data_IF_648356415768
#
_entry.id   IF_648356415768
#
_cell.length_a   1.000
_cell.length_b   1.000
_cell.length_c   1.000
_cell.angle_alpha   90.00
_cell.angle_beta   90.00
_cell.angle_gamma   90.00
#
_symmetry.space_group_name_H-M   'P 1'
#
loop_
_entity.id
_entity.type
_entity.pdbx_description
1 polymer ?
#
# COMPACT_ATOMS: atom_id res chain seq x y z
N UNK A 1 18.01 -30.65 -13.85
CA UNK A 1 18.31 -29.52 -12.98
C UNK A 1 16.81 -28.65 -12.88
N UNK A 2 16.12 -29.16 -11.82
CA UNK A 2 14.90 -28.10 -11.32
C UNK A 2 15.31 -26.72 -11.26
N UNK A 3 15.14 -25.97 -12.07
CA UNK A 3 15.04 -24.01 -11.81
C UNK A 3 13.85 -24.11 -11.10
N UNK A 4 13.92 -24.40 -9.37
CA UNK A 4 13.32 -23.73 -8.72
C UNK A 4 13.12 -22.28 -9.27
N UNK A 5 12.67 -21.91 -10.02
CA UNK A 5 12.03 -20.32 -10.78
C UNK A 5 11.27 -19.80 -9.27
N UNK A 6 12.37 -19.26 -8.53
CA UNK A 6 11.98 -18.56 -7.54
C UNK A 6 11.49 -17.17 -8.56
N UNK A 7 9.83 -17.30 -8.21
CA UNK A 7 8.87 -16.19 -8.45
C UNK A 7 9.42 -15.34 -7.42
N UNK A 8 9.47 -14.09 -8.54
CA UNK A 8 9.79 -13.04 -7.27
C UNK A 8 8.60 -13.05 -6.46
N UNK A 9 8.69 -13.37 -6.01
CA UNK A 9 7.56 -12.98 -4.56
C UNK A 9 7.58 -11.54 -4.28
N UNK A 10 6.17 -10.98 -5.15
CA UNK A 10 5.94 -9.29 -5.62
C UNK A 10 5.25 -9.26 -3.82
N UNK A 11 6.26 -9.03 -2.93
CA UNK A 11 6.15 -8.49 -1.49
C UNK A 11 5.18 -7.22 -1.48
N UNK A 12 3.82 -7.13 -1.89
CA UNK A 12 3.72 -5.98 -1.62
C UNK A 12 3.18 -6.24 0.30
N UNK A 13 3.61 -5.13 1.29
CA UNK A 13 3.34 -5.01 2.38
C UNK A 13 2.64 -3.68 2.86
N UNK A 14 1.83 -3.78 3.92
CA UNK A 14 1.70 -2.23 5.10
C UNK A 14 2.29 -2.66 5.75
N UNK A 15 2.72 -0.95 6.57
CA UNK A 15 2.59 -1.16 7.90
C UNK A 15 1.84 0.18 8.79
N UNK A 16 1.11 0.12 9.75
CA UNK A 16 0.52 0.96 10.53
C UNK A 16 1.16 1.75 11.52
N UNK A 17 1.60 2.98 11.53
CA UNK A 17 2.22 3.18 12.96
C UNK A 17 1.32 4.05 13.50
N UNK A 18 1.27 4.10 15.09
CA UNK A 18 0.56 5.11 15.55
C UNK A 18 1.61 6.46 15.59
N UNK A 19 1.27 7.62 15.01
CA UNK A 19 1.66 9.20 15.21
C UNK A 19 1.75 10.06 16.07
N UNK A 20 0.25 9.92 16.72
CA UNK A 20 0.42 10.66 18.12
C UNK A 20 -1.39 9.79 18.95
N UNK A 21 -1.65 10.14 19.65
CA UNK A 21 -2.27 9.80 20.29
C UNK A 21 -4.09 9.25 20.13
N UNK A 22 -4.13 9.75 18.42
CA UNK A 22 -5.21 9.99 17.85
C UNK A 22 -5.19 9.86 16.44
N UNK A 23 -4.02 9.33 15.93
CA UNK A 23 -3.33 9.28 14.54
C UNK A 23 -2.52 8.17 14.10
N UNK A 24 -3.14 7.25 13.03
CA UNK A 24 -2.10 5.94 12.17
C UNK A 24 -2.03 6.82 11.32
N UNK A 25 -0.62 6.65 10.85
CA UNK A 25 0.04 7.07 9.32
C UNK A 25 0.33 5.27 9.16
N UNK A 26 -0.14 5.43 7.51
CA UNK A 26 -0.05 3.54 6.73
C UNK A 26 0.92 4.17 5.20
N UNK A 27 2.12 3.16 5.48
CA UNK A 27 2.90 2.92 4.53
C UNK A 27 2.85 1.70 4.00
N UNK A 28 2.91 1.70 2.87
CA UNK A 28 3.04 0.91 1.58
C UNK A 28 4.38 0.57 1.40
N UNK A 29 5.08 -0.70 1.09
CA UNK A 29 5.87 -1.12 0.50
C UNK A 29 5.82 -2.25 -0.63
N UNK A 30 6.50 -2.11 -1.71
CA UNK A 30 6.57 -2.89 -3.10
C UNK A 30 7.99 -3.68 -2.66
N UNK A 31 8.17 -4.77 -2.42
CA UNK A 31 9.56 -5.53 -2.59
C UNK A 31 10.92 -4.92 -1.61
N UNK A 32 10.18 -4.37 -0.92
CA UNK A 32 11.23 -3.77 0.44
C UNK A 32 12.04 -2.73 0.08
N UNK A 33 11.60 -2.05 -1.28
CA UNK A 33 12.24 -0.98 -1.66
C UNK A 33 11.39 0.21 -2.12
N UNK A 34 10.36 0.43 -2.58
CA UNK A 34 9.56 1.43 -3.29
C UNK A 34 8.85 1.73 -1.61
N UNK A 35 8.33 2.72 -0.95
CA UNK A 35 8.15 3.16 -0.19
C UNK A 35 6.41 4.09 -1.14
N UNK A 36 5.18 3.81 -0.48
CA UNK A 36 4.47 5.10 -0.74
C UNK A 36 3.56 5.36 0.26
N UNK A 37 3.31 6.66 1.03
CA UNK A 37 2.46 7.31 1.81
C UNK A 37 0.90 7.10 1.52
N UNK A 38 0.51 5.87 1.75
CA UNK A 38 -1.45 5.86 1.83
C UNK A 38 -2.08 7.04 2.37
N UNK A 39 -1.61 7.29 4.04
CA UNK A 39 -1.89 8.11 4.06
C UNK A 39 -2.37 8.28 5.93
N UNK A 40 -3.15 9.06 6.79
CA UNK A 40 -3.00 9.43 7.78
C UNK A 40 -4.71 9.09 8.12
N UNK A 41 -4.95 8.39 9.49
CA UNK A 41 -6.35 7.80 9.67
C UNK A 41 -6.76 8.08 11.26
N UNK A 42 -7.37 8.45 11.46
CA UNK A 42 -7.96 8.55 13.29
C UNK A 42 -8.46 7.23 14.21
N UNK A 43 -8.56 6.23 13.00
CA UNK A 43 -8.16 4.78 13.93
C UNK A 43 -7.68 3.65 13.36
N UNK A 44 -7.10 2.71 13.98
CA UNK A 44 -6.21 1.93 13.69
C UNK A 44 -6.91 1.02 12.59
N UNK A 45 -8.57 0.81 12.67
CA UNK A 45 -9.27 -0.18 11.77
C UNK A 45 -9.29 0.42 10.47
N UNK A 46 -9.39 1.85 10.20
CA UNK A 46 -9.76 2.57 8.93
C UNK A 46 -8.05 2.20 8.69
N UNK A 47 -7.05 2.62 9.18
CA UNK A 47 -5.87 2.32 8.73
C UNK A 47 -5.59 1.02 8.30
N UNK A 48 -5.91 0.11 8.80
CA UNK A 48 -5.80 -1.18 8.05
C UNK A 48 -6.74 -1.52 7.18
N UNK A 49 -8.07 -1.05 7.28
CA UNK A 49 -8.52 -1.09 5.62
C UNK A 49 -8.06 -0.67 4.39
N UNK A 50 -7.24 0.50 4.64
CA UNK A 50 -6.72 1.57 3.55
C UNK A 50 -5.80 1.02 3.46
N UNK A 51 -4.64 0.67 4.13
CA UNK A 51 -3.18 -0.64 3.90
C UNK A 51 -3.88 -1.45 2.91
N UNK A 52 -5.00 -2.38 3.19
CA UNK A 52 -5.25 -3.86 2.48
C UNK A 52 -5.79 -3.27 1.34
N UNK A 53 -6.93 -2.41 1.30
CA UNK A 53 -7.38 -1.70 -0.07
C UNK A 53 -6.15 -1.40 -1.17
N UNK A 54 -5.47 -0.68 -0.47
CA UNK A 54 -4.42 0.04 -1.50
C UNK A 54 -3.40 -1.25 -2.23
N UNK A 55 -2.85 -2.24 -1.34
CA UNK A 55 -2.27 -3.15 -1.86
C UNK A 55 -2.71 -3.94 -3.13
N UNK A 56 -4.61 -4.21 -2.18
CA UNK A 56 -5.53 -4.89 -3.25
C UNK A 56 -5.14 -3.87 -4.71
N UNK A 57 -5.24 -3.15 -4.56
CA UNK A 57 -5.25 -1.96 -5.64
C UNK A 57 -4.70 -1.85 -6.46
N UNK A 58 -3.16 -2.18 -6.00
CA UNK A 58 -1.56 -2.20 -6.44
C UNK A 58 -1.54 -3.55 -7.11
N UNK A 59 -1.84 -4.28 -6.33
CA UNK A 59 -1.64 -6.31 -7.18
C UNK A 59 -2.67 -5.71 -8.06
N UNK A 60 -3.56 -5.56 -8.70
CA UNK A 60 -4.68 -5.88 -9.58
C UNK A 60 -4.23 -4.77 -10.54
N UNK A 61 -3.61 -3.71 -10.35
CA UNK A 61 -2.81 -3.27 -11.33
C UNK A 61 -1.58 -3.09 -11.54
N UNK A 62 -0.68 -4.04 -11.01
CA UNK A 62 0.46 -4.65 -11.61
C UNK A 62 0.46 -5.69 -12.49
N UNK A 63 -0.54 -6.31 -12.07
CA UNK A 63 -1.23 -7.52 -13.13
C UNK A 63 -1.82 -7.02 -14.65
N UNK A 64 -2.52 -6.00 -14.23
CA UNK A 64 -2.66 -5.22 -15.83
C UNK A 64 -1.36 -4.28 -16.76
N UNK A 65 -0.53 -4.40 -16.43
CA UNK A 65 1.08 -4.33 -16.53
C UNK A 65 1.08 -2.55 -16.78
N UNK A 66 0.18 -1.65 -16.03
CA UNK A 66 -0.06 -0.41 -15.81
C UNK A 66 0.32 0.21 -14.63
N UNK A 67 1.84 0.76 -14.13
CA UNK A 67 2.16 1.43 -13.38
C UNK A 67 1.64 3.20 -13.13
N UNK A 68 0.40 2.54 -12.79
CA UNK A 68 -0.32 4.03 -12.29
C UNK A 68 0.02 4.53 -11.30
N UNK A 69 0.55 6.01 -11.21
CA UNK A 69 0.84 7.10 -10.71
C UNK A 69 -0.24 7.34 -10.10
N UNK A 70 -0.50 6.76 -8.50
CA UNK A 70 -1.81 7.49 -7.93
C UNK A 70 -1.23 8.19 -6.77
N UNK A 71 -0.83 9.40 -7.56
CA UNK A 71 -0.61 11.17 -6.89
C UNK A 71 -2.40 11.50 -7.45
N UNK A 72 -2.88 11.51 -5.98
CA UNK A 72 -3.73 12.69 -5.61
C UNK A 72 -5.17 12.10 -6.29
N UNK A 73 -5.87 11.02 -5.60
CA UNK A 73 -7.11 11.21 -5.10
C UNK A 73 -7.55 12.56 -4.08
N UNK A 74 -7.23 13.38 -4.98
CA UNK A 74 -8.04 15.06 -4.06
C UNK A 74 -9.42 15.12 -3.50
N UNK A 75 -8.97 15.24 -2.25
CA UNK A 75 -10.72 15.38 -1.36
C UNK A 75 -11.06 16.63 -2.16
N UNK A 76 -12.04 16.18 -2.84
CA UNK A 76 -13.61 17.08 -3.27
C UNK A 76 -13.94 17.12 -2.39
N UNK A 77 -14.04 18.17 -1.00
CA UNK A 77 -15.06 19.03 -0.33
C UNK A 77 -15.83 20.05 -1.16
N UNK A 78 -16.90 19.52 -1.39
CA UNK A 78 -17.46 20.92 -2.59
C UNK A 78 -19.07 20.25 -2.70
#
# INVERSE_FOLDING_TARGET
>A
MNASQKTPACFLRWSVQKVTKSLYAVTATIDGSDYDFVGNFKSIQEAQKAGRRYVSDLLHNSLSGGRLSLRSAKSSHA
#
